data_IF_569201203485
#
_entry.id   IF_569201203485
#
_cell.length_a   1.000
_cell.length_b   1.000
_cell.length_c   1.000
_cell.angle_alpha   90.00
_cell.angle_beta   90.00
_cell.angle_gamma   90.00
#
_symmetry.space_group_name_H-M   'P 1'
#
loop_
_entity.id
_entity.type
_entity.pdbx_description
1 polymer ?
#
# COMPACT_ATOMS: atom_id res chain seq x y z
N UNK A 1 -12.32 14.63 -6.15
CA UNK A 1 -11.18 13.86 -7.04
C UNK A 1 -10.13 13.21 -6.35
N UNK A 2 -9.93 12.32 -6.59
CA UNK A 2 -8.84 11.50 -6.50
C UNK A 2 -6.88 11.93 -6.95
N UNK A 3 -6.68 12.59 -6.67
CA UNK A 3 -5.02 13.38 -7.56
C UNK A 3 -4.33 12.86 -6.93
N UNK A 4 -4.15 11.88 -7.90
CA UNK A 4 -2.66 11.20 -7.19
C UNK A 4 -1.32 11.35 -7.20
N UNK A 5 -0.59 11.45 -6.40
CA UNK A 5 1.16 12.05 -6.50
C UNK A 5 1.72 11.81 -7.34
N UNK A 6 2.53 12.38 -7.70
CA UNK A 6 3.45 12.46 -9.33
C UNK A 6 4.43 10.89 -9.06
N UNK A 7 4.19 10.66 -10.02
CA UNK A 7 5.55 8.99 -10.18
C UNK A 7 6.72 9.25 -9.50
N UNK A 8 7.44 8.62 -8.90
CA UNK A 8 8.35 9.27 -7.77
C UNK A 8 8.56 9.20 -6.47
N UNK A 9 7.15 9.94 -6.25
CA UNK A 9 6.81 10.55 -4.81
C UNK A 9 7.17 9.76 -3.28
N UNK A 10 7.65 9.09 -2.90
CA UNK A 10 7.86 8.79 -1.73
C UNK A 10 6.38 9.23 -0.71
N UNK A 11 5.81 8.15 -0.32
CA UNK A 11 5.28 8.33 0.69
C UNK A 11 4.78 7.21 1.19
N UNK A 12 4.06 7.74 2.76
CA UNK A 12 3.84 6.74 3.70
C UNK A 12 2.26 6.35 3.86
N UNK A 13 2.38 4.56 3.78
CA UNK A 13 1.07 3.91 3.47
C UNK A 13 0.12 3.50 4.61
N UNK A 14 -0.75 3.37 4.74
CA UNK A 14 -2.07 3.22 5.97
C UNK A 14 -3.22 2.49 5.78
N UNK A 15 -3.02 1.53 5.79
CA UNK A 15 -4.11 0.60 5.20
C UNK A 15 -4.96 -0.21 6.62
N UNK A 16 -6.28 0.09 6.49
CA UNK A 16 -6.54 -0.68 7.56
C UNK A 16 -7.56 -1.79 7.36
N UNK A 17 -7.68 -3.27 7.95
CA UNK A 17 -8.61 -4.14 7.93
C UNK A 17 -8.38 -4.74 8.76
N UNK A 18 -9.74 -5.37 9.24
CA UNK A 18 -10.58 -6.21 10.38
C UNK A 18 -9.61 -5.85 11.63
N UNK A 19 -9.91 -4.59 12.13
CA UNK A 19 -9.15 -3.87 13.21
C UNK A 19 -7.61 -3.68 13.33
N UNK A 20 -6.85 -4.22 12.61
CA UNK A 20 -5.20 -4.19 12.29
C UNK A 20 -5.17 -3.15 11.35
N UNK A 21 -4.05 -2.99 11.62
CA UNK A 21 -3.14 -1.75 10.60
C UNK A 21 -2.07 -2.44 9.95
N UNK A 22 -2.22 -2.16 8.47
CA UNK A 22 -0.62 -2.22 7.64
C UNK A 22 -0.05 -1.14 7.54
N UNK A 23 1.27 -0.42 7.54
CA UNK A 23 1.80 0.36 7.64
C UNK A 23 3.16 0.67 7.21
N UNK A 24 3.29 0.85 5.64
CA UNK A 24 5.13 1.34 5.24
C UNK A 24 5.23 2.27 4.85
N UNK A 25 6.05 2.52 4.01
CA UNK A 25 6.91 3.53 3.24
C UNK A 25 6.99 2.42 2.11
N UNK A 26 6.54 3.78 1.11
CA UNK A 26 6.92 3.27 0.02
C UNK A 26 6.72 4.56 -1.72
N UNK A 27 6.66 4.35 -2.76
CA UNK A 27 7.23 5.02 -3.72
C UNK A 27 6.11 4.89 -4.94
N UNK A 28 5.93 6.35 -5.56
CA UNK A 28 4.62 6.18 -6.88
C UNK A 28 5.28 5.51 -7.76
N UNK A 29 5.12 4.28 -8.52
CA UNK A 29 5.28 3.23 -9.38
C UNK A 29 4.45 3.58 -11.09
N UNK A 30 2.98 3.69 -10.50
CA UNK A 30 2.43 4.28 -11.73
C UNK A 30 1.60 5.32 -11.58
N UNK A 31 0.77 5.97 -12.35
CA UNK A 31 -0.19 6.81 -11.76
C UNK A 31 -0.84 6.82 -13.09
N UNK A 32 -2.72 6.65 -12.66
CA UNK A 32 -3.55 6.41 -13.62
C UNK A 32 -4.57 7.84 -13.13
N UNK A 33 -4.42 8.87 -14.71
CA UNK A 33 -5.52 9.96 -14.08
C UNK A 33 -6.95 9.42 -14.26
N UNK A 34 -7.41 10.26 -12.63
CA UNK A 34 -9.01 10.27 -12.46
C UNK A 34 -9.31 8.50 -11.80
N UNK A 35 -8.20 7.81 -11.81
CA UNK A 35 -8.05 6.37 -10.86
C UNK A 35 -7.28 6.17 -9.68
N UNK A 36 -6.45 6.37 -9.97
CA UNK A 36 -5.14 6.21 -8.86
C UNK A 36 -3.84 6.36 -8.82
N UNK A 37 -3.04 5.72 -8.14
CA UNK A 37 -1.59 5.27 -8.09
C UNK A 37 -1.39 3.91 -7.83
N UNK A 38 -0.43 3.38 -8.77
CA UNK A 38 0.48 2.38 -7.76
C UNK A 38 1.77 2.55 -7.13
N UNK A 39 1.44 1.99 -5.69
CA UNK A 39 2.61 2.18 -4.53
C UNK A 39 3.77 0.68 -4.60
N UNK A 40 5.24 0.81 -4.65
CA UNK A 40 5.67 0.03 -4.37
C UNK A 40 6.29 0.09 -3.47
N UNK A 41 5.95 -1.14 -2.43
CA UNK A 41 6.15 -0.79 -0.93
C UNK A 41 7.77 -0.91 -0.84
N UNK A 42 8.38 -0.08 0.27
CA UNK A 42 9.68 -0.14 0.47
C UNK A 42 10.05 -0.56 2.18
N UNK A 43 10.65 -1.30 2.62
CA UNK A 43 11.46 -1.77 3.65
C UNK A 43 10.52 -2.35 4.95
N UNK A 44 9.48 -2.72 4.10
CA UNK A 44 8.49 -3.04 4.85
C UNK A 44 9.03 -3.87 5.89
N UNK A 45 8.75 -4.16 7.71
CA UNK A 45 9.11 -4.87 8.28
C UNK A 45 8.55 -6.27 8.24
N UNK A 46 9.09 -7.54 9.13
CA UNK A 46 8.67 -8.31 9.43
C UNK A 46 7.05 -8.53 9.81
N UNK A 47 6.97 -8.22 10.62
CA UNK A 47 5.40 -8.47 11.52
C UNK A 47 4.39 -7.10 10.48
N UNK A 48 4.71 -6.01 9.46
CA UNK A 48 4.00 -5.91 8.91
C UNK A 48 3.84 -6.63 7.25
N UNK A 49 4.66 -7.05 7.11
CA UNK A 49 4.52 -8.01 6.06
C UNK A 49 4.06 -9.66 6.30
N UNK A 50 3.58 -9.84 7.33
CA UNK A 50 3.36 -11.08 7.90
C UNK A 50 1.83 -10.88 7.94
N UNK A 51 1.31 -9.50 8.49
CA UNK A 51 0.12 -9.01 8.46
C UNK A 51 -0.32 -9.50 7.08
N UNK A 52 0.03 -8.18 6.12
CA UNK A 52 -0.35 -8.18 4.68
C UNK A 52 -0.30 -9.67 4.01
N UNK A 53 0.34 -10.74 4.47
CA UNK A 53 0.12 -11.97 3.32
C UNK A 53 -0.76 -12.55 4.11
N UNK A 54 -0.78 -12.48 5.39
CA UNK A 54 -2.37 -13.15 5.97
C UNK A 54 -3.41 -12.71 5.06
N UNK A 55 -3.54 -11.73 5.00
CA UNK A 55 -4.66 -10.89 4.54
C UNK A 55 -4.65 -10.79 2.92
N UNK A 56 -3.51 -11.31 2.10
CA UNK A 56 -3.97 -11.56 0.84
C UNK A 56 -4.27 -13.26 0.84
N UNK A 57 -3.95 -13.76 1.83
CA UNK A 57 -4.69 -15.39 2.01
C UNK A 57 -5.86 -15.27 2.52
N UNK A 58 -6.29 -14.74 3.20
CA UNK A 58 -7.62 -14.57 3.78
C UNK A 58 -8.99 -14.17 2.01
N UNK A 59 -8.27 -12.85 1.70
CA UNK A 59 -9.12 -12.50 0.84
C UNK A 59 -8.95 -13.94 -0.63
N UNK A 60 -8.26 -14.52 -0.44
CA UNK A 60 -8.26 -16.14 -1.87
C UNK A 60 -9.10 -17.28 -1.48
N UNK A 61 -9.74 -17.09 -0.45
CA UNK A 61 -10.84 -18.16 0.41
C UNK A 61 -12.25 -17.21 -0.23
#
# INVERSE_FOLDING_TARGET
MLNPSPKGTDIRVKISHGGSTFEALGIVVLVEANLGMGIAFANVDGNQKALLHKWISEARN
#
